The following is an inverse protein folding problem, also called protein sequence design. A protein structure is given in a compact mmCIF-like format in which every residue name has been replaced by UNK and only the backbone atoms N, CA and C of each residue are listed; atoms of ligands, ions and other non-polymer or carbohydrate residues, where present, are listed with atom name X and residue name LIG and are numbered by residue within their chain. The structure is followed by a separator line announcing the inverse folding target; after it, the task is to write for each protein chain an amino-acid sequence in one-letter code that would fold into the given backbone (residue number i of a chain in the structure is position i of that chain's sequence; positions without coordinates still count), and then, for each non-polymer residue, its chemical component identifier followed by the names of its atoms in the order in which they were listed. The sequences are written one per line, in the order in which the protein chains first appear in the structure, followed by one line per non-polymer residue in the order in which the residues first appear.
data_IF_042390069630
#
_entry.id   IF_042390069630
#
_cell.length_a   1.000
_cell.length_b   1.000
_cell.length_c   1.000
_cell.angle_alpha   90.00
_cell.angle_beta   90.00
_cell.angle_gamma   90.00
#
_symmetry.space_group_name_H-M   'P 1'
#
loop_
_entity.id
_entity.type
_entity.pdbx_description
1 polymer ?
#
# COMPACT_ATOMS: atom_id res chain seq x y z
N UNK A 1 20.22 5.41 0.33
CA UNK A 1 19.49 4.18 -0.24
C UNK A 1 18.84 4.45 -1.08
N UNK A 2 18.79 3.60 -2.18
CA UNK A 2 18.12 3.51 -2.63
C UNK A 2 16.93 3.13 -3.05
N UNK A 3 15.43 3.91 -3.19
CA UNK A 3 14.22 3.67 -3.70
C UNK A 3 14.30 2.11 -4.96
N UNK A 4 13.83 1.28 -4.19
CA UNK A 4 13.89 -0.12 -4.67
C UNK A 4 11.94 0.81 -5.62
N UNK A 5 12.67 0.63 -7.16
CA UNK A 5 11.24 1.24 -8.03
C UNK A 5 10.85 -0.52 -8.09
N UNK A 6 9.41 0.21 -7.39
CA UNK A 6 8.57 -1.52 -7.53
C UNK A 6 8.00 -1.81 -8.73
N UNK A 7 8.63 -3.11 -9.74
CA UNK A 7 7.97 -3.11 -10.63
C UNK A 7 6.69 -4.32 -10.44
N UNK A 8 6.22 -4.60 -11.78
CA UNK A 8 4.62 -5.24 -11.42
C UNK A 8 5.13 -6.82 -11.44
N UNK A 9 6.28 -7.40 -11.49
CA UNK A 9 6.99 -8.44 -11.18
C UNK A 9 7.17 -8.88 -10.07
N UNK A 10 6.68 -8.03 -8.75
CA UNK A 10 7.34 -8.21 -7.31
C UNK A 10 6.31 -8.58 -6.52
N UNK A 11 4.58 -8.97 -7.45
CA UNK A 11 3.80 -8.90 -7.00
C UNK A 11 3.39 -10.88 -6.78
N UNK A 12 3.83 -11.28 -5.79
CA UNK A 12 3.65 -13.16 -5.56
C UNK A 12 3.35 -13.07 -4.36
N UNK A 13 2.63 -14.05 -4.00
CA UNK A 13 1.13 -13.99 -2.93
C UNK A 13 2.82 -13.97 -1.58
N UNK A 14 2.44 -13.18 -1.21
CA UNK A 14 3.60 -12.53 -0.36
C UNK A 14 3.68 -11.17 0.26
N UNK A 15 4.71 -11.16 1.15
CA UNK A 15 4.77 -9.61 1.49
C UNK A 15 5.35 -8.56 0.80
N UNK A 16 4.42 -7.72 0.80
CA UNK A 16 4.41 -6.47 -0.44
C UNK A 16 5.02 -5.03 0.22
N UNK A 17 6.37 -4.77 0.03
CA UNK A 17 7.23 -3.26 0.45
C UNK A 17 6.62 -2.43 -0.70
N UNK A 18 5.57 -1.47 0.03
CA UNK A 18 5.15 -0.43 -0.57
C UNK A 18 5.52 0.75 0.15
N UNK A 19 6.35 1.77 -0.53
CA UNK A 19 6.64 3.13 0.07
C UNK A 19 4.85 4.11 0.08
N UNK A 20 4.79 4.14 1.62
CA UNK A 20 3.22 4.78 1.97
C UNK A 20 3.51 6.39 1.54
N UNK A 21 3.85 6.83 1.14
CA UNK A 21 3.82 8.48 0.37
C UNK A 21 2.80 8.28 -1.32
N UNK A 22 3.44 7.02 -1.85
CA UNK A 22 2.63 6.52 -3.09
C UNK A 22 1.31 5.80 -2.92
N UNK A 23 0.94 5.96 -1.68
CA UNK A 23 -0.31 5.22 -1.49
C UNK A 23 -1.76 6.35 -1.34
N UNK A 24 -2.49 6.85 -2.10
CA UNK A 24 -3.29 7.75 -3.12
C UNK A 24 -4.72 7.49 -1.74
N UNK A 25 -5.25 5.93 -1.86
CA UNK A 25 -6.07 5.42 -0.78
C UNK A 25 -6.52 4.06 -0.41
N UNK A 26 -6.97 3.49 0.95
CA UNK A 26 -7.25 2.14 1.00
C UNK A 26 -8.58 2.57 1.50
N UNK A 27 -8.74 1.46 0.84
CA UNK A 27 -10.40 0.71 0.85
C UNK A 27 -10.62 -0.38 0.81
N UNK A 28 -12.07 -0.95 1.74
CA UNK A 28 -12.60 -2.59 1.96
C UNK A 28 -12.95 -2.64 0.49
N UNK A 29 -12.48 -3.92 0.20
CA UNK A 29 -12.63 -4.77 -1.26
C UNK A 29 -14.03 -6.09 -0.47
N UNK A 30 -14.24 -7.13 -1.47
CA UNK A 30 -15.34 -7.80 -0.61
C UNK A 30 -14.40 -8.44 -0.04
N UNK A 31 -13.29 -8.91 -0.13
CA UNK A 31 -12.24 -10.05 0.29
C UNK A 31 -11.24 -9.53 1.12
N UNK A 32 -10.37 -8.96 0.85
CA UNK A 32 -8.86 -8.31 0.77
C UNK A 32 -9.34 -6.65 0.93
N UNK A 33 -8.87 -5.43 1.53
CA UNK A 33 -8.59 -4.42 1.44
C UNK A 33 -7.25 -3.97 0.08
N UNK A 34 -7.83 -2.52 -0.66
CA UNK A 34 -7.20 -2.11 -1.53
C UNK A 34 -6.11 -1.39 -1.11
N UNK A 35 -5.33 -0.94 -1.72
CA UNK A 35 -4.72 0.03 -1.73
C UNK A 35 -3.97 0.60 -3.48
N UNK A 36 -4.64 1.49 -3.61
CA UNK A 36 -4.76 2.23 -4.71
C UNK A 36 -2.83 3.36 -4.87
N UNK A 37 -2.45 3.13 -5.70
CA UNK A 37 -0.74 3.81 -5.71
C UNK A 37 -0.44 4.91 -7.04
N UNK A 38 0.05 5.78 -6.54
CA UNK A 38 0.47 6.35 -7.96
C UNK A 38 1.23 6.03 -8.98
N UNK A 39 1.54 4.68 -8.44
CA UNK A 39 2.63 3.88 -9.39
C UNK A 39 1.89 3.36 -10.42
N UNK A 40 1.98 3.44 -11.65
CA UNK A 40 1.11 3.27 -13.08
C UNK A 40 1.93 1.49 -13.25
N UNK A 41 1.09 0.68 -13.49
CA UNK A 41 1.30 -0.71 -13.99
C UNK A 41 1.67 -0.35 -15.63
N UNK A 42 2.74 -1.44 -16.13
CA UNK A 42 2.91 -1.16 -17.77
C UNK A 42 1.63 -0.69 -18.68
N UNK A 43 0.27 -0.79 -18.35
CA UNK A 43 -0.90 -0.17 -19.05
C UNK A 43 -1.15 1.06 -18.71
N UNK A 44 -0.19 2.09 -18.08
CA UNK A 44 -0.68 3.31 -17.74
C UNK A 44 -1.70 3.41 -16.52
N UNK A 45 -2.49 2.87 -15.81
CA UNK A 45 -3.53 2.61 -14.96
C UNK A 45 -2.78 2.47 -13.52
N UNK A 46 -2.61 3.27 -12.44
CA UNK A 46 -3.00 2.78 -11.33
C UNK A 46 -2.47 1.57 -10.79
N UNK A 47 -1.62 1.11 -10.03
CA UNK A 47 -0.94 -0.12 -9.60
C UNK A 47 -1.92 0.11 -8.58
N UNK A 48 -2.91 -1.38 -8.29
CA UNK A 48 -3.87 -1.56 -6.96
C UNK A 48 -3.01 -2.73 -6.38
N UNK A 49 -2.80 -2.51 -5.29
CA UNK A 49 -2.53 -3.64 -4.60
C UNK A 49 -3.81 -4.45 -3.63
N UNK A 50 -3.95 -5.19 -3.43
CA UNK A 50 -4.57 -6.42 -2.62
C UNK A 50 -4.26 -6.95 -1.67
N UNK A 51 -4.38 -6.76 0.02
CA UNK A 51 -4.10 -7.14 1.21
C UNK A 51 -4.71 -7.45 2.09
N UNK A 52 -4.62 -8.61 3.07
CA UNK A 52 -5.22 -9.52 3.70
C UNK A 52 -6.06 -8.96 4.91
N UNK A 53 -4.76 -8.04 5.39
CA UNK A 53 -5.45 -7.12 6.49
C UNK A 53 -6.25 -6.41 6.47
N UNK A 54 -7.07 -6.08 7.41
CA UNK A 54 -8.09 -5.06 7.72
C UNK A 54 -7.49 -3.62 7.35
N UNK A 55 -8.95 -2.94 6.78
CA UNK A 55 -8.36 -1.07 6.75
C UNK A 55 -7.88 -0.73 7.66
N UNK A 56 -8.14 -1.19 8.95
CA UNK A 56 -7.94 -0.36 9.96
C UNK A 56 -5.97 -0.93 10.31
N UNK A 57 -5.80 -2.08 9.95
CA UNK A 57 -4.66 -2.51 10.33
C UNK A 57 -3.67 -1.84 9.42
N UNK A 58 -4.31 -1.84 7.68
CA UNK A 58 -3.28 -1.11 6.99
C UNK A 58 -3.34 0.55 7.08
N UNK A 59 -4.38 1.17 7.70
CA UNK A 59 -3.89 2.59 7.69
C UNK A 59 -2.90 2.61 9.18
N UNK A 60 -2.99 2.17 10.03
CA UNK A 60 -2.45 2.11 11.26
C UNK A 60 -0.68 1.65 10.88
N UNK A 61 -0.53 0.39 9.93
CA UNK A 61 0.85 0.37 9.53
C UNK A 61 1.54 1.39 8.45
N UNK A 62 0.82 2.36 7.48
CA UNK A 62 0.97 3.10 6.78
C UNK A 62 1.49 4.53 7.45
N UNK A 63 0.66 4.83 8.93
CA UNK A 63 1.02 5.80 9.79
C UNK A 63 2.39 5.65 10.75
N UNK A 64 2.36 4.47 10.89
CA UNK A 64 3.78 4.15 11.58
C UNK A 64 4.97 4.13 10.51
N UNK A 65 4.78 3.60 9.62
CA UNK A 65 5.52 4.06 8.11
C UNK A 65 5.97 5.49 7.99
N UNK A 66 5.04 6.52 8.19
CA UNK A 66 5.19 8.04 7.82
C UNK A 66 5.22 8.74 9.28
N UNK A 67 5.61 7.62 10.34
CA UNK A 67 5.77 8.24 11.43
C UNK A 67 4.99 9.06 12.02
N UNK A 68 3.74 9.42 11.51
CA UNK A 68 2.58 9.78 12.23
C UNK A 68 2.73 9.09 13.41
N UNK A 69 2.89 9.05 14.37
CA UNK A 69 2.35 8.56 15.93
C UNK A 69 0.99 8.89 16.31
N UNK A 70 0.11 7.98 16.13
CA UNK A 70 -1.17 8.23 16.68
C UNK A 70 -0.93 8.75 17.66
N UNK A 71 -1.27 10.01 18.06
CA UNK A 71 -1.27 10.92 19.36
C UNK A 71 -2.46 10.36 19.77
N UNK A 72 -2.13 10.03 21.28
CA UNK A 72 -3.12 9.60 22.17
C UNK A 72 -3.76 10.42 22.14
N UNK A 73 -5.40 10.19 22.47
CA UNK A 73 -6.69 10.86 22.11
C UNK A 73 -6.81 11.19 23.68
#
# INVERSE_FOLDING_TARGET
MALAQLTSADVSIGTIYVNPHNVVYVAAGQKYTVLATTVSNPNGVPLLLYVADSVEQVRQKLNIAMGKVLAPA
#
